data_IF_053721954776
#
_entry.id   IF_053721954776
#
_cell.length_a   1.000
_cell.length_b   1.000
_cell.length_c   1.000
_cell.angle_alpha   90.00
_cell.angle_beta   90.00
_cell.angle_gamma   90.00
#
_symmetry.space_group_name_H-M   'P 1'
#
loop_
_entity.id
_entity.type
_entity.pdbx_description
1 polymer ?
#
# COMPACT_ATOMS: atom_id res chain seq x y z
N UNK A 1 15.54 -13.64 8.47
CA UNK A 1 14.93 -12.64 7.40
C UNK A 1 12.99 -11.95 7.38
N UNK A 2 13.27 -10.50 8.11
CA UNK A 2 12.17 -10.45 8.33
C UNK A 2 11.95 -9.48 6.63
N UNK A 3 10.95 -10.35 6.21
CA UNK A 3 10.67 -10.02 4.84
C UNK A 3 9.99 -8.61 5.11
N UNK A 4 10.61 -7.71 4.01
CA UNK A 4 10.52 -6.20 4.08
C UNK A 4 9.34 -5.67 4.89
N UNK A 5 8.87 -5.82 6.19
CA UNK A 5 7.97 -5.13 6.99
C UNK A 5 8.20 -3.79 7.56
N UNK A 6 7.80 -2.87 6.54
CA UNK A 6 8.16 -1.50 6.74
C UNK A 6 7.45 -1.25 8.12
N UNK A 7 5.88 -1.55 8.64
CA UNK A 7 5.50 -1.04 10.15
C UNK A 7 4.54 -1.96 10.27
N UNK A 8 4.16 -2.20 11.35
CA UNK A 8 3.44 -3.39 11.96
C UNK A 8 3.10 -2.59 13.19
N UNK A 9 1.76 -2.53 13.89
CA UNK A 9 0.71 -2.43 15.17
C UNK A 9 0.48 -4.47 15.90
N UNK A 10 0.68 -4.50 17.21
CA UNK A 10 0.20 -5.60 17.53
C UNK A 10 -0.32 -5.22 19.42
N UNK A 11 -0.87 -6.01 19.75
CA UNK A 11 -1.30 -6.48 21.59
C UNK A 11 -1.11 -7.02 22.22
N UNK A 12 -0.61 -7.02 23.41
CA UNK A 12 -0.10 -8.14 24.32
C UNK A 12 0.96 -8.83 24.24
N UNK A 13 1.61 -9.93 24.03
CA UNK A 13 2.83 -10.06 24.08
C UNK A 13 3.87 -9.93 22.69
N UNK A 14 4.77 -9.81 22.57
CA UNK A 14 5.94 -9.50 21.66
C UNK A 14 5.53 -10.60 20.48
N UNK A 15 5.81 -9.91 18.85
CA UNK A 15 5.79 -11.04 18.42
C UNK A 15 7.19 -11.44 18.28
N UNK A 16 7.07 -12.65 17.54
CA UNK A 16 8.29 -13.53 17.69
C UNK A 16 9.47 -12.77 17.11
N UNK A 17 9.47 -11.77 16.30
CA UNK A 17 10.40 -11.13 15.22
C UNK A 17 10.67 -10.01 16.01
N UNK A 18 9.72 -9.35 17.61
CA UNK A 18 10.75 -8.01 18.13
C UNK A 18 10.00 -6.61 17.53
N UNK A 19 9.69 -6.62 16.49
CA UNK A 19 9.10 -5.57 15.52
C UNK A 19 7.65 -5.37 16.17
N UNK A 20 7.57 -3.89 15.64
CA UNK A 20 6.55 -3.45 15.71
C UNK A 20 5.76 -2.12 16.92
N UNK A 21 4.65 -1.67 16.70
CA UNK A 21 4.15 -1.00 17.67
C UNK A 21 3.40 -1.32 18.38
N UNK A 22 3.63 -1.69 20.12
CA UNK A 22 2.62 -1.99 20.68
C UNK A 22 1.33 -1.17 21.24
N UNK A 23 0.35 -1.80 20.92
CA UNK A 23 -0.69 -0.89 21.25
C UNK A 23 -1.90 -1.39 22.89
N UNK A 24 -2.06 -0.58 23.70
CA UNK A 24 -3.33 -1.51 24.80
C UNK A 24 -4.33 -1.55 24.02
N UNK A 25 -4.69 -2.72 24.65
CA UNK A 25 -6.00 -3.54 24.34
C UNK A 25 -7.58 -2.16 23.94
N UNK A 26 -8.41 -3.15 22.90
CA UNK A 26 -9.42 -1.70 22.84
C UNK A 26 -9.34 -0.45 22.46
N UNK A 27 -8.08 -0.55 21.33
CA UNK A 27 -7.96 0.90 20.51
C UNK A 27 -9.15 0.92 19.32
N UNK A 28 -9.47 1.82 18.69
CA UNK A 28 -10.15 2.08 17.57
C UNK A 28 -9.55 1.83 16.27
N UNK A 29 -9.96 1.32 15.22
CA UNK A 29 -9.19 1.41 13.97
C UNK A 29 -8.08 2.37 13.71
N UNK A 30 -8.80 3.59 13.41
CA UNK A 30 -8.30 4.60 13.20
C UNK A 30 -6.42 4.91 14.13
N UNK A 31 -6.39 4.15 15.57
CA UNK A 31 -5.52 3.74 16.20
C UNK A 31 -4.46 2.87 15.80
N UNK A 32 -4.98 1.68 15.30
CA UNK A 32 -4.70 0.76 14.67
C UNK A 32 -3.94 1.27 12.83
N UNK A 33 -4.35 1.92 12.48
CA UNK A 33 -4.61 1.97 11.04
C UNK A 33 -2.95 2.96 11.78
N UNK A 34 -2.87 4.17 11.90
CA UNK A 34 -1.83 4.71 12.61
C UNK A 34 -0.81 4.39 12.95
N UNK A 35 -0.75 3.52 14.02
CA UNK A 35 0.14 2.80 14.37
C UNK A 35 1.57 1.39 13.54
N UNK A 36 0.19 1.00 12.73
CA UNK A 36 0.82 0.17 11.45
C UNK A 36 1.09 0.55 10.14
N UNK A 37 0.88 1.96 10.40
CA UNK A 37 1.84 2.83 8.98
C UNK A 37 0.83 2.81 7.79
N UNK A 38 -0.15 2.20 8.16
CA UNK A 38 -1.67 2.02 7.20
C UNK A 38 -2.52 2.75 6.63
N UNK A 39 -2.42 3.69 7.67
CA UNK A 39 -3.01 5.19 7.49
C UNK A 39 -3.04 6.26 6.44
N UNK A 40 -2.99 5.69 5.08
CA UNK A 40 -3.45 6.26 3.79
C UNK A 40 -4.48 5.72 2.83
N UNK A 41 -4.30 5.39 1.46
CA UNK A 41 -5.54 4.87 0.70
C UNK A 41 -4.63 4.58 -0.55
N UNK A 42 -4.68 3.22 -1.23
CA UNK A 42 -4.74 3.01 -2.46
C UNK A 42 -5.15 3.44 -3.35
N UNK A 43 -4.56 4.83 -4.15
CA UNK A 43 -4.98 5.25 -5.57
C UNK A 43 -4.44 4.38 -6.57
N UNK A 44 -5.36 4.95 -7.84
CA UNK A 44 -4.80 4.43 -8.69
C UNK A 44 -4.82 5.34 -10.36
N UNK A 45 -3.73 5.07 -11.31
CA UNK A 45 -4.23 5.35 -12.55
C UNK A 45 -3.25 5.10 -13.62
N UNK A 46 -3.64 5.36 -14.77
CA UNK A 46 -3.27 4.59 -15.65
C UNK A 46 -2.27 4.47 -15.93
N UNK A 47 -1.76 3.43 -16.49
CA UNK A 47 -0.20 2.88 -16.93
C UNK A 47 0.34 3.49 -18.00
N UNK A 48 1.56 4.42 -17.78
CA UNK A 48 1.94 5.22 -19.31
C UNK A 48 3.37 4.27 -19.11
N UNK A 49 4.02 4.25 -20.77
CA UNK A 49 5.26 3.71 -20.76
C UNK A 49 5.67 4.07 -22.52
N UNK A 50 7.01 4.52 -22.43
CA UNK A 50 7.88 4.90 -23.46
C UNK A 50 8.02 3.59 -24.38
N UNK A 51 7.61 4.15 -25.34
CA UNK A 51 7.70 3.13 -26.36
C UNK A 51 9.28 2.66 -26.96
N UNK A 52 10.11 3.59 -27.09
CA UNK A 52 11.54 3.82 -27.61
C UNK A 52 11.96 4.74 -26.63
N UNK A 53 13.01 4.80 -25.95
CA UNK A 53 13.78 5.31 -25.22
C UNK A 53 13.84 7.03 -25.32
N UNK A 54 14.30 7.38 -27.05
CA UNK A 54 14.53 8.49 -27.47
C UNK A 54 13.55 8.70 -28.14
N UNK A 55 12.16 8.66 -27.69
CA UNK A 55 10.86 9.51 -28.10
C UNK A 55 9.86 9.73 -26.92
N UNK A 56 9.73 10.82 -26.83
CA UNK A 56 9.27 11.47 -25.49
C UNK A 56 7.86 11.11 -25.94
N UNK A 57 7.28 10.30 -26.70
CA UNK A 57 5.92 10.05 -26.31
C UNK A 57 5.15 8.81 -25.71
N UNK A 58 4.56 9.04 -24.66
CA UNK A 58 3.84 7.96 -23.69
C UNK A 58 2.42 7.61 -24.42
N UNK A 59 2.90 6.01 -24.07
CA UNK A 59 1.93 5.29 -24.73
C UNK A 59 0.89 5.06 -23.25
N UNK A 60 -0.14 4.47 -23.69
CA UNK A 60 -0.97 4.15 -22.39
C UNK A 60 -1.12 2.58 -22.67
N UNK A 61 -1.42 1.95 -21.66
CA UNK A 61 -2.03 0.10 -21.37
C UNK A 61 -3.13 -0.04 -21.06
N UNK A 62 -4.02 0.45 -21.85
CA UNK A 62 -5.94 0.61 -21.27
C UNK A 62 -6.17 -0.82 -20.21
N UNK A 63 -5.68 -1.58 -20.37
CA UNK A 63 -6.11 -3.07 -19.64
C UNK A 63 -5.48 -3.27 -18.55
N UNK A 64 -4.48 -2.24 -18.12
CA UNK A 64 -3.82 -2.28 -16.45
C UNK A 64 -3.99 -0.63 -16.09
N UNK A 65 -3.71 -0.61 -14.95
CA UNK A 65 -3.77 0.34 -13.81
C UNK A 65 -2.94 0.57 -12.74
N UNK A 66 -1.82 1.30 -12.68
CA UNK A 66 -0.94 1.50 -11.52
C UNK A 66 -1.87 1.73 -10.40
N UNK A 67 -1.32 0.76 -9.36
CA UNK A 67 -2.27 1.47 -7.45
C UNK A 67 -0.68 2.10 -7.43
N UNK A 68 -0.98 2.70 -6.20
CA UNK A 68 0.06 3.69 -5.48
C UNK A 68 -0.53 4.13 -4.18
N UNK A 69 0.12 4.68 -3.16
CA UNK A 69 -0.03 5.64 -2.27
C UNK A 69 -0.82 6.55 -1.98
N UNK A 70 -1.85 6.99 -1.45
CA UNK A 70 -1.67 8.63 -1.51
C UNK A 70 -0.78 9.87 -0.68
N UNK A 71 -0.16 9.24 0.32
CA UNK A 71 0.55 9.53 1.04
C UNK A 71 2.23 10.28 0.40
N UNK A 72 2.65 9.20 -0.57
CA UNK A 72 4.23 9.56 -0.87
C UNK A 72 4.13 9.16 -2.20
N UNK A 73 2.92 9.22 -2.82
CA UNK A 73 3.04 8.61 -4.85
C UNK A 73 4.03 7.51 -4.34
N UNK A 74 3.99 6.26 -3.72
CA UNK A 74 5.11 5.57 -3.81
C UNK A 74 3.98 4.11 -4.50
N UNK A 75 5.10 3.48 -5.54
CA UNK A 75 4.31 2.87 -6.34
C UNK A 75 4.19 1.17 -5.85
N UNK A 76 3.02 0.82 -5.77
CA UNK A 76 2.66 -0.80 -5.60
C UNK A 76 2.78 -1.61 -6.35
N UNK A 77 1.85 -1.56 -7.61
CA UNK A 77 1.56 -2.64 -8.40
C UNK A 77 0.86 -1.94 -9.71
N UNK A 78 1.37 -2.97 -10.61
CA UNK A 78 0.44 -2.56 -11.70
C UNK A 78 -0.68 -3.96 -12.15
N UNK A 79 -2.06 -3.48 -11.92
CA UNK A 79 -2.41 -4.46 -11.70
C UNK A 79 -3.67 -4.39 -12.78
N UNK A 80 -4.28 -5.44 -13.49
CA UNK A 80 -5.38 -5.72 -14.43
C UNK A 80 -6.65 -4.45 -14.29
N UNK A 81 -7.48 -3.78 -15.03
CA UNK A 81 -8.54 -2.79 -14.93
C UNK A 81 -9.59 -3.13 -14.04
N UNK A 82 -9.55 -4.84 -13.65
CA UNK A 82 -10.92 -5.12 -12.76
C UNK A 82 -10.47 -5.59 -11.39
N UNK A 83 -9.07 -5.34 -10.92
CA UNK A 83 -8.89 -5.77 -9.87
C UNK A 83 -8.95 -4.90 -8.97
N UNK A 84 -10.62 -5.07 -7.90
CA UNK A 84 -10.70 -5.14 -6.72
C UNK A 84 -9.82 -4.39 -5.72
N UNK A 85 -9.55 -3.45 -5.15
CA UNK A 85 -9.01 -2.93 -3.88
C UNK A 85 -9.46 -2.70 -3.07
N UNK A 86 -9.13 -3.47 -1.69
CA UNK A 86 -9.67 -3.66 -0.44
C UNK A 86 -8.45 -2.69 0.28
N UNK A 87 -8.72 -2.69 1.62
CA UNK A 87 -8.50 -1.44 2.49
C UNK A 87 -9.00 -2.07 3.57
N UNK A 88 -7.71 -2.03 5.11
CA UNK A 88 -8.19 -2.53 6.11
C UNK A 88 -9.49 -1.16 6.85
N UNK A 89 -9.60 -0.33 6.72
CA UNK A 89 -10.79 0.53 7.11
C UNK A 89 -11.81 0.50 6.51
N UNK A 90 -12.13 -0.61 5.72
CA UNK A 90 -13.06 -1.01 4.32
C UNK A 90 -14.15 -2.16 5.11
N UNK A 91 -13.77 -2.56 6.19
CA UNK A 91 -14.15 -3.87 6.87
C UNK A 91 -14.38 -3.65 8.41
#
# INVERSE_FOLDING_TARGET
>A
MAHLIDSMAYTGQTPWHGLGNILPPHQSLDVWLQAAGMNWTIEQSDVLYQGAPDNPILHTYPDSKVLYRSDTLAPLSVVSQRYNVVQPHEV
#
